data_IF_181256521566
#
_entry.id   IF_181256521566
#
_cell.length_a   1.000
_cell.length_b   1.000
_cell.length_c   1.000
_cell.angle_alpha   90.00
_cell.angle_beta   90.00
_cell.angle_gamma   90.00
#
_symmetry.space_group_name_H-M   'P 1'
#
loop_
_entity.id
_entity.type
_entity.pdbx_description
1 polymer ?
#
# COMPACT_ATOMS: atom_id res chain seq x y z
N UNK A 1 8.90 0.83 -9.22
CA UNK A 1 8.24 0.26 -7.95
C UNK A 1 7.81 1.41 -6.84
N UNK A 2 8.91 2.52 -6.45
CA UNK A 2 9.08 3.38 -5.47
C UNK A 2 7.86 4.51 -5.93
N UNK A 3 8.16 5.06 -7.32
CA UNK A 3 6.98 6.11 -8.15
C UNK A 3 5.66 5.49 -7.61
N UNK A 4 5.68 4.17 -8.16
CA UNK A 4 4.36 4.01 -7.91
C UNK A 4 3.47 3.97 -6.49
N UNK A 5 4.41 3.24 -5.89
CA UNK A 5 3.62 3.52 -3.87
C UNK A 5 3.43 4.93 -3.73
N UNK A 6 4.53 5.96 -4.21
CA UNK A 6 4.77 7.63 -3.88
C UNK A 6 3.09 7.70 -4.54
N UNK A 7 2.87 7.79 -5.64
CA UNK A 7 1.42 7.99 -6.35
C UNK A 7 0.25 7.53 -5.65
N UNK A 8 0.27 6.48 -5.12
CA UNK A 8 -0.37 5.36 -4.39
C UNK A 8 -0.87 6.25 -3.18
N UNK A 9 0.06 6.54 -2.37
CA UNK A 9 0.37 7.08 -1.28
C UNK A 9 -0.14 8.55 -1.19
N UNK A 10 0.44 9.37 -2.25
CA UNK A 10 -0.58 10.67 -2.12
C UNK A 10 -2.25 10.48 -2.31
N UNK A 11 -2.34 9.69 -2.91
CA UNK A 11 -4.01 9.58 -3.64
C UNK A 11 -4.74 8.86 -1.63
N UNK A 12 -4.30 7.89 -1.16
CA UNK A 12 -4.60 7.52 0.39
C UNK A 12 -4.77 8.75 1.12
N UNK A 13 -3.49 9.97 1.31
CA UNK A 13 -3.46 10.79 2.09
C UNK A 13 -4.35 12.00 2.02
N UNK A 14 -4.82 12.34 0.61
CA UNK A 14 -5.65 13.03 0.03
C UNK A 14 -7.22 12.16 0.25
N UNK A 15 -7.42 11.44 0.22
CA UNK A 15 -8.83 10.92 0.39
C UNK A 15 -9.34 9.59 1.69
N UNK A 16 -8.19 9.17 2.11
CA UNK A 16 -8.31 8.58 3.09
C UNK A 16 -7.70 9.00 4.87
N UNK A 17 -6.82 9.61 4.38
CA UNK A 17 -5.94 10.46 5.78
C UNK A 17 -4.69 9.49 6.27
N UNK A 18 -4.42 8.68 4.99
CA UNK A 18 -3.57 7.98 5.79
C UNK A 18 -2.35 7.85 4.53
N UNK A 19 -1.20 6.82 4.73
CA UNK A 19 0.00 6.85 3.83
C UNK A 19 0.46 4.96 3.81
N UNK A 20 1.01 4.97 2.54
CA UNK A 20 1.54 3.90 2.00
C UNK A 20 3.57 3.86 2.15
N UNK A 21 3.84 3.64 2.43
CA UNK A 21 5.53 3.90 2.47
C UNK A 21 6.15 2.54 1.73
N UNK A 22 7.09 2.98 0.81
CA UNK A 22 7.54 1.46 -0.03
C UNK A 22 8.97 1.29 1.33
N UNK A 23 9.35 -0.15 1.34
CA UNK A 23 10.15 -0.77 1.99
C UNK A 23 11.25 -1.06 1.41
N UNK A 24 10.73 -2.66 0.77
CA UNK A 24 11.92 -3.27 0.05
C UNK A 24 10.84 -3.97 -0.98
N UNK A 25 12.05 -4.60 -1.95
CA UNK A 25 11.59 -5.03 -3.41
C UNK A 25 12.86 -6.36 -3.20
N UNK A 26 12.28 -7.71 -2.75
CA UNK A 26 13.23 -8.58 -2.93
C UNK A 26 12.54 -9.72 -3.28
N UNK A 27 13.42 -10.80 -3.98
CA UNK A 27 12.40 -11.95 -4.68
C UNK A 27 11.15 -12.06 -5.15
N UNK A 28 10.72 -11.13 -6.02
CA UNK A 28 9.40 -10.64 -6.02
C UNK A 28 8.37 -10.27 -5.40
N UNK A 29 8.76 -10.24 -3.78
CA UNK A 29 8.16 -9.58 -3.04
C UNK A 29 7.82 -8.07 -2.54
N UNK A 30 7.39 -7.12 -3.03
CA UNK A 30 7.58 -5.77 -2.61
C UNK A 30 6.57 -5.89 -0.49
N UNK A 31 7.38 -4.92 -0.27
CA UNK A 31 7.29 -4.83 1.66
C UNK A 31 6.37 -3.86 1.36
N UNK A 32 5.30 -2.92 1.78
CA UNK A 32 4.77 -2.28 1.97
C UNK A 32 4.34 -1.55 3.65
N UNK A 33 4.81 -0.49 4.16
CA UNK A 33 4.11 0.04 5.25
C UNK A 33 2.95 0.88 5.46
N UNK A 34 2.02 0.18 5.76
CA UNK A 34 0.44 1.23 5.72
C UNK A 34 0.57 1.92 6.83
N UNK A 35 0.40 3.24 7.15
CA UNK A 35 0.45 4.34 8.21
C UNK A 35 -0.91 4.82 7.87
N UNK A 36 -1.48 5.29 8.84
CA UNK A 36 -2.43 6.85 9.04
C UNK A 36 -3.59 6.01 8.38
N UNK A 37 -4.83 5.68 9.09
CA UNK A 37 -5.92 6.23 9.39
C UNK A 37 -6.88 6.25 10.24
N UNK A 38 -7.62 6.89 10.01
CA UNK A 38 -9.08 7.84 11.03
C UNK A 38 -9.09 6.95 12.14
N UNK A 39 -8.29 7.39 13.52
CA UNK A 39 -7.99 6.89 14.64
C UNK A 39 -9.57 6.29 15.32
N UNK A 40 -9.80 4.66 14.49
CA UNK A 40 -10.91 4.41 15.36
C UNK A 40 -11.89 3.00 14.08
N UNK A 41 -11.25 3.01 12.89
CA UNK A 41 -12.12 2.43 11.60
C UNK A 41 -11.45 1.25 11.41
N UNK A 42 -12.01 0.23 11.97
CA UNK A 42 -10.97 -1.14 11.84
C UNK A 42 -11.82 -1.89 10.28
N UNK A 43 -12.98 -1.34 9.54
CA UNK A 43 -12.70 -1.55 8.39
C UNK A 43 -11.59 -0.84 7.36
N UNK A 44 -10.66 -0.15 7.54
CA UNK A 44 -9.66 0.17 6.96
C UNK A 44 -8.14 -0.17 6.44
N UNK A 45 -7.60 -1.13 7.12
CA UNK A 45 -6.43 -1.82 7.15
C UNK A 45 -6.37 -3.01 6.14
N UNK A 46 -7.22 -3.91 5.95
CA UNK A 46 -7.25 -4.73 5.19
C UNK A 46 -8.32 -4.45 3.75
N UNK A 47 -8.72 -3.23 3.80
CA UNK A 47 -9.31 -2.65 2.36
C UNK A 47 -8.28 -2.39 2.18
N UNK A 48 -7.36 -1.44 2.77
CA UNK A 48 -6.46 0.00 1.97
C UNK A 48 -5.41 -1.66 2.09
N UNK A 49 -5.48 -1.96 2.25
CA UNK A 49 -3.90 -3.35 1.93
C UNK A 49 -4.29 -3.91 0.67
N UNK A 50 -6.15 -4.39 0.55
CA UNK A 50 -6.52 -4.97 -0.65
C UNK A 50 -6.66 -4.13 -1.92
N UNK A 51 -6.63 -2.75 -1.50
CA UNK A 51 -6.62 -1.67 -2.67
C UNK A 51 -5.12 -1.55 -2.81
N UNK A 52 -3.90 -1.29 -2.65
CA UNK A 52 -3.12 -1.19 -2.69
C UNK A 52 -2.34 -2.32 -3.70
N UNK A 53 -2.35 -4.03 -3.11
CA UNK A 53 -2.38 -4.69 -3.46
C UNK A 53 -2.57 -4.92 -5.07
N UNK A 54 -3.91 -4.54 -5.55
CA UNK A 54 -4.51 -4.30 -6.62
C UNK A 54 -4.40 -3.59 -7.36
N UNK A 55 -3.97 -2.53 -7.07
CA UNK A 55 -3.14 -1.19 -7.86
C UNK A 55 -2.41 -1.48 -8.36
N UNK A 56 -1.09 -2.33 -7.44
CA UNK A 56 0.05 -2.93 -7.81
C UNK A 56 0.36 -3.93 -8.84
N UNK A 57 -0.70 -5.18 -8.91
CA UNK A 57 -1.29 -6.28 -9.62
C UNK A 57 -1.73 -5.43 -10.73
N UNK A 58 -2.11 -4.04 -11.13
CA UNK A 58 -2.35 -4.04 -12.36
C UNK A 58 -1.32 -3.49 -13.01
N UNK A 59 -0.12 -3.14 -12.53
CA UNK A 59 0.99 -3.14 -13.68
C UNK A 59 1.95 -4.28 -13.29
N UNK A 60 1.88 -4.73 -12.02
CA UNK A 60 3.17 -6.42 -11.85
C UNK A 60 2.35 -7.42 -11.00
N UNK A 61 1.70 -8.73 -12.07
CA UNK A 61 0.89 -9.26 -12.31
C UNK A 61 1.06 -10.36 -11.00
N UNK A 62 2.40 -10.58 -11.03
CA UNK A 62 3.02 -11.29 -10.30
C UNK A 62 4.04 -10.98 -9.07
N UNK A 63 4.04 -10.07 -8.67
CA UNK A 63 4.46 -9.57 -7.75
C UNK A 63 4.08 -9.80 -6.39
N UNK A 64 4.41 -10.48 -5.68
CA UNK A 64 4.08 -10.48 -4.25
C UNK A 64 3.96 -9.20 -3.33
N UNK A 65 2.87 -9.25 -2.54
CA UNK A 65 2.72 -7.55 -1.80
C UNK A 65 2.40 -8.12 -0.19
N UNK A 66 3.78 -7.95 0.59
CA UNK A 66 3.60 -7.76 2.07
C UNK A 66 3.27 -6.41 2.70
N UNK A 67 2.81 -6.77 3.76
CA UNK A 67 2.52 -5.38 4.56
C UNK A 67 4.21 -5.95 5.51
N UNK A 68 5.24 -4.13 5.80
CA UNK A 68 5.64 -4.19 6.66
C UNK A 68 5.47 -3.94 7.77
N UNK A 69 6.25 -4.50 9.36
CA UNK A 69 5.77 -4.09 10.58
C UNK A 69 6.19 -3.11 10.99
#
# INVERSE_FOLDING_TARGET
>A
MQNLIENISAYIEQYHGGSAEFVSFEDDVVKIRLGGSCSGCPLSTATLKGWVQGTIHQFFPDVTVEAAD
#
